data_IF_453215154873
#
_entry.id   IF_453215154873
#
_cell.length_a   1.000
_cell.length_b   1.000
_cell.length_c   1.000
_cell.angle_alpha   90.00
_cell.angle_beta   90.00
_cell.angle_gamma   90.00
#
_symmetry.space_group_name_H-M   'P 1'
#
loop_
_entity.id
_entity.type
_entity.pdbx_description
1 polymer ?
#
# COMPACT_ATOMS: atom_id res chain seq x y z
N UNK A 1 -3.95 14.96 3.35
CA UNK A 1 -2.97 14.72 3.92
C UNK A 1 -1.51 15.47 3.72
N UNK A 2 -0.80 16.73 4.21
CA UNK A 2 0.14 17.24 3.44
C UNK A 2 1.57 17.07 4.57
N UNK A 3 2.58 16.47 3.74
CA UNK A 3 3.87 16.26 4.45
C UNK A 3 4.56 17.38 4.36
N UNK A 4 5.29 17.82 5.70
CA UNK A 4 5.57 18.80 5.96
C UNK A 4 7.38 19.07 5.98
N UNK A 5 7.74 17.73 6.57
CA UNK A 5 9.15 17.59 6.43
C UNK A 5 9.57 15.97 6.12
N UNK A 6 10.93 15.49 6.08
CA UNK A 6 11.45 14.41 6.62
C UNK A 6 11.56 14.35 7.90
N UNK A 7 11.19 13.34 8.81
CA UNK A 7 11.12 13.22 10.28
C UNK A 7 12.75 12.28 10.40
N UNK A 8 12.66 11.47 10.01
CA UNK A 8 13.84 10.18 10.10
C UNK A 8 13.82 9.54 8.88
N UNK A 9 15.23 8.91 8.66
CA UNK A 9 15.08 7.67 7.33
C UNK A 9 15.80 6.40 8.63
N UNK A 10 15.85 5.33 8.13
CA UNK A 10 16.49 4.77 9.19
C UNK A 10 16.24 2.66 8.66
N UNK A 11 17.34 1.58 8.84
CA UNK A 11 16.92 0.84 8.18
C UNK A 11 16.85 -0.25 9.48
N UNK A 12 16.12 -1.54 8.78
CA UNK A 12 15.90 -2.56 10.07
C UNK A 12 14.85 -2.44 11.29
N UNK A 13 13.48 -1.86 10.08
CA UNK A 13 12.78 -1.31 10.97
C UNK A 13 11.69 -2.48 11.29
N UNK A 14 11.53 -3.05 12.12
CA UNK A 14 10.52 -4.69 12.81
C UNK A 14 8.98 -4.01 13.12
N UNK A 15 7.83 -4.73 12.40
CA UNK A 15 6.45 -4.75 12.74
C UNK A 15 6.06 -5.98 13.06
N UNK A 16 5.53 -5.79 14.53
CA UNK A 16 4.55 -7.05 14.84
C UNK A 16 3.11 -7.05 14.38
N UNK A 17 2.49 -7.71 13.46
CA UNK A 17 1.51 -7.95 13.33
C UNK A 17 0.21 -8.52 14.22
N UNK A 18 -1.08 -7.96 14.17
CA UNK A 18 -2.14 -8.49 15.04
C UNK A 18 -2.05 -9.81 14.83
N UNK A 19 -1.44 -11.09 13.95
CA UNK A 19 -1.29 -12.57 13.97
C UNK A 19 0.01 -12.86 14.99
N UNK A 20 0.81 -12.22 15.62
CA UNK A 20 2.27 -11.88 16.17
C UNK A 20 3.07 -12.26 15.12
N UNK A 21 2.78 -12.48 14.02
CA UNK A 21 4.21 -12.50 12.71
C UNK A 21 5.00 -11.39 13.18
N UNK A 22 5.89 -11.43 13.19
CA UNK A 22 7.51 -10.49 12.67
C UNK A 22 7.71 -9.99 11.41
N UNK A 23 7.20 -9.02 11.24
CA UNK A 23 8.19 -8.78 9.50
C UNK A 23 8.87 -6.98 9.68
N UNK A 24 9.85 -7.51 8.79
CA UNK A 24 11.69 -6.66 9.00
C UNK A 24 11.18 -5.83 7.36
N UNK A 25 11.72 -4.84 7.82
CA UNK A 25 11.52 -3.54 6.71
C UNK A 25 13.18 -3.37 6.61
N UNK A 26 14.01 -3.41 5.60
CA UNK A 26 15.33 -3.09 5.46
C UNK A 26 15.36 -1.85 5.46
N UNK A 27 14.67 -0.62 4.90
CA UNK A 27 14.58 0.38 4.94
C UNK A 27 13.43 0.90 5.26
N UNK A 28 13.37 2.52 5.61
CA UNK A 28 12.13 2.93 5.92
C UNK A 28 12.40 4.45 5.95
N UNK A 29 11.28 5.27 5.52
CA UNK A 29 10.92 7.08 5.84
C UNK A 29 10.14 7.02 6.93
N UNK A 30 10.16 8.21 7.60
CA UNK A 30 9.28 9.27 8.06
C UNK A 30 9.20 10.79 7.95
N UNK A 31 7.91 11.00 7.87
CA UNK A 31 7.34 11.95 7.72
C UNK A 31 6.73 13.05 8.43
N UNK A 32 6.94 14.11 9.33
CA UNK A 32 5.88 14.92 9.81
C UNK A 32 4.74 15.70 8.66
N UNK A 33 3.94 14.95 9.42
CA UNK A 33 2.38 15.47 8.17
C UNK A 33 1.47 16.20 9.31
N UNK A 34 0.58 16.95 8.35
CA UNK A 34 -0.61 17.75 8.98
C UNK A 34 -2.12 17.37 8.07
N UNK A 35 -2.77 16.86 9.21
CA UNK A 35 -4.64 16.71 8.50
C UNK A 35 -5.33 17.82 9.03
N UNK A 36 -6.72 17.66 8.60
CA UNK A 36 -7.04 18.61 9.41
C UNK A 36 -7.94 18.67 11.24
N UNK A 37 -7.45 17.17 11.22
CA UNK A 37 -7.79 16.39 12.34
C UNK A 37 -6.38 16.52 13.33
N UNK A 38 -5.39 17.12 12.96
CA UNK A 38 -4.06 17.41 13.35
C UNK A 38 -2.75 16.86 12.83
N UNK A 39 -1.67 17.12 13.32
CA UNK A 39 -0.51 16.06 13.62
C UNK A 39 -0.14 14.86 13.51
N UNK A 40 0.18 14.02 11.87
CA UNK A 40 0.09 12.89 12.49
C UNK A 40 2.12 12.17 11.89
N UNK A 41 2.10 11.27 12.25
CA UNK A 41 2.99 10.80 11.88
C UNK A 41 3.16 9.60 10.82
N UNK A 42 4.20 9.94 10.00
CA UNK A 42 3.46 8.77 8.26
C UNK A 42 4.53 8.00 8.22
N UNK A 43 5.31 6.78 8.39
CA UNK A 43 5.74 6.00 7.79
C UNK A 43 5.63 5.34 6.41
N UNK A 44 6.55 4.88 6.12
CA UNK A 44 7.08 4.00 4.85
C UNK A 44 8.39 3.50 5.36
N UNK A 45 7.69 1.95 5.10
CA UNK A 45 8.41 0.86 5.18
C UNK A 45 8.76 -0.06 3.89
N UNK A 46 10.26 -0.44 3.41
CA UNK A 46 10.65 -0.88 2.27
C UNK A 46 11.07 -2.57 2.64
N UNK A 47 10.67 -3.47 2.16
CA UNK A 47 11.11 -5.10 2.22
C UNK A 47 10.84 -5.83 1.27
N UNK A 48 10.96 -7.32 1.57
CA UNK A 48 10.56 -8.06 0.37
C UNK A 48 9.70 -9.45 1.20
N UNK A 49 8.69 -9.97 0.69
CA UNK A 49 7.76 -10.76 1.13
C UNK A 49 7.27 -11.66 0.04
N UNK A 50 7.09 -12.96 0.41
CA UNK A 50 7.08 -14.25 -0.30
C UNK A 50 5.88 -13.86 -0.75
N UNK A 51 4.80 -13.73 -1.68
CA UNK A 51 3.51 -13.25 -2.50
C UNK A 51 3.10 -13.47 -3.92
N UNK A 52 2.71 -14.18 -4.00
CA UNK A 52 2.24 -15.04 -5.67
C UNK A 52 3.35 -16.42 -5.60
N UNK A 53 3.92 -17.19 -4.89
CA UNK A 53 5.16 -17.83 -5.50
C UNK A 53 6.33 -17.16 -5.43
N UNK A 54 6.14 -15.43 -5.66
CA UNK A 54 7.57 -15.12 -6.04
C UNK A 54 8.11 -14.27 -4.63
N UNK A 55 9.25 -14.31 -4.33
CA UNK A 55 9.84 -12.64 -3.76
C UNK A 55 9.79 -11.66 -4.07
N UNK A 56 9.02 -11.00 -3.74
CA UNK A 56 8.28 -9.49 -3.84
C UNK A 56 8.95 -8.52 -3.51
N UNK A 57 8.92 -7.20 -4.14
CA UNK A 57 9.07 -5.57 -3.08
C UNK A 57 7.73 -5.36 -2.33
N UNK A 58 8.04 -5.02 -1.57
CA UNK A 58 6.83 -5.36 -0.13
C UNK A 58 6.99 -3.50 0.24
N UNK A 59 6.07 -3.33 0.49
CA UNK A 59 5.97 -1.66 0.96
C UNK A 59 5.01 -1.49 1.72
N UNK A 60 4.50 -1.36 3.04
CA UNK A 60 3.87 -0.19 4.09
C UNK A 60 3.99 0.88 4.27
N UNK A 61 2.81 1.62 4.47
CA UNK A 61 2.46 3.14 4.38
C UNK A 61 1.65 2.78 5.92
N UNK A 62 2.65 3.00 7.12
CA UNK A 62 1.71 3.26 8.74
C UNK A 62 1.31 4.92 8.75
N UNK A 63 0.13 5.32 9.56
CA UNK A 63 0.00 6.64 10.23
C UNK A 63 -0.71 6.38 11.44
N UNK A 64 -0.03 6.76 12.19
CA UNK A 64 0.09 6.97 13.79
C UNK A 64 0.58 5.50 14.19
N UNK A 65 1.60 4.67 13.75
CA UNK A 65 2.17 3.64 14.06
C UNK A 65 1.23 2.46 13.31
N UNK A 66 0.19 2.87 12.70
CA UNK A 66 -0.57 1.85 12.07
C UNK A 66 -1.12 1.82 10.71
N UNK A 67 -0.92 0.15 10.34
CA UNK A 67 -0.91 0.00 8.18
C UNK A 67 -1.75 0.13 7.82
N UNK A 68 -2.17 1.31 6.80
CA UNK A 68 -3.06 1.51 6.04
C UNK A 68 -3.08 1.14 4.59
N UNK A 69 -1.52 1.50 4.05
CA UNK A 69 -1.38 0.72 2.68
C UNK A 69 -0.65 -0.63 2.82
N UNK A 70 -0.84 -1.52 1.97
CA UNK A 70 -0.03 -2.22 1.62
C UNK A 70 0.43 -2.37 -0.13
N UNK A 71 1.78 -2.40 -0.45
CA UNK A 71 2.40 -2.88 -1.49
C UNK A 71 2.74 -4.09 -2.31
N UNK A 72 2.89 -4.52 -3.27
CA UNK A 72 3.76 -5.47 -3.76
C UNK A 72 4.31 -4.86 -5.57
N UNK A 73 5.30 -5.26 -5.48
CA UNK A 73 6.31 -4.85 -6.59
C UNK A 73 5.26 -5.72 -7.66
N UNK A 74 5.69 -5.19 -8.99
CA UNK A 74 5.12 -5.80 -10.20
C UNK A 74 5.98 -6.52 -10.79
N UNK A 75 5.55 -7.53 -11.75
CA UNK A 75 6.86 -8.34 -12.04
C UNK A 75 7.60 -7.93 -12.68
N UNK A 76 8.11 -6.70 -13.26
CA UNK A 76 8.87 -5.66 -14.10
C UNK A 76 9.13 -4.91 -13.20
N UNK A 77 9.15 -4.89 -11.31
CA UNK A 77 9.78 -4.13 -11.05
C UNK A 77 11.14 -3.48 -10.76
N UNK A 78 12.01 -4.16 -10.66
CA UNK A 78 13.65 -3.78 -10.67
C UNK A 78 13.93 -3.12 -11.85
N UNK A 79 13.04 -2.94 -13.37
CA UNK A 79 13.21 -2.25 -14.03
C UNK A 79 12.06 -0.85 -14.00
N UNK A 80 10.65 -1.10 -13.47
CA UNK A 80 9.97 0.24 -13.54
C UNK A 80 9.76 0.50 -12.01
N UNK A 81 10.54 0.28 -11.10
CA UNK A 81 9.61 0.25 -9.60
C UNK A 81 8.43 0.35 -9.30
N UNK A 82 7.41 -0.53 -10.19
CA UNK A 82 6.18 -0.05 -9.96
C UNK A 82 5.71 -1.19 -9.00
N UNK A 83 4.51 -0.81 -8.42
CA UNK A 83 4.37 -1.27 -7.14
C UNK A 83 2.68 -1.27 -7.09
N UNK A 84 2.10 -2.09 -6.37
CA UNK A 84 0.41 -2.37 -6.51
C UNK A 84 -0.01 -2.66 -5.41
N UNK A 85 -1.24 -2.11 -5.40
CA UNK A 85 -2.28 -2.35 -3.99
C UNK A 85 -3.27 -2.75 -4.83
N UNK A 86 -3.81 -3.85 -4.37
CA UNK A 86 -5.19 -4.52 -4.53
C UNK A 86 -6.67 -3.09 -3.77
N UNK A 87 -7.06 -3.43 -4.35
CA UNK A 87 -8.44 -2.64 -4.32
C UNK A 87 -9.05 -3.65 -3.15
N UNK A 88 -9.67 -3.02 -2.05
CA UNK A 88 -11.02 -3.89 -1.47
C UNK A 88 -11.53 -2.77 -1.06
N UNK A 89 -12.83 -2.93 -1.19
CA UNK A 89 -13.96 -2.76 -0.59
C UNK A 89 -14.81 -2.92 0.51
N UNK A 90 -15.12 -1.61 1.42
CA UNK A 90 -15.75 -2.50 2.81
C UNK A 90 -16.54 -2.82 2.56
N UNK A 91 -17.30 -3.85 2.40
CA UNK A 91 -18.70 -4.24 2.46
C UNK A 91 -19.61 -4.42 3.53
N UNK A 92 -20.49 -5.14 4.29
CA UNK A 92 -21.20 -5.26 5.21
C UNK A 92 -20.86 -6.44 5.92
N UNK A 93 -19.89 -7.14 5.29
CA UNK A 93 -19.39 -8.35 5.62
C UNK A 93 -17.86 -8.62 5.22
N UNK A 94 -16.79 -7.83 6.33
CA UNK A 94 -15.35 -7.92 5.93
C UNK A 94 -14.94 -6.75 4.65
N UNK A 95 -14.21 -7.10 3.74
CA UNK A 95 -13.43 -6.35 2.98
C UNK A 95 -13.82 -7.06 1.73
N UNK A 96 -14.58 -7.42 0.83
CA UNK A 96 -14.57 -7.94 -0.65
C UNK A 96 -13.89 -7.55 -1.31
N UNK A 97 -12.81 -8.16 -2.13
CA UNK A 97 -12.00 -8.00 -3.58
C UNK A 97 -12.67 -7.03 -4.51
N UNK A 98 -12.43 -6.11 -5.47
CA UNK A 98 -12.78 -5.12 -6.14
C UNK A 98 -12.07 -6.38 -7.67
N UNK A 99 -13.09 -7.08 -8.25
CA UNK A 99 -13.11 -7.87 -9.04
C UNK A 99 -12.63 -7.45 -10.56
N UNK A 100 -11.51 -7.74 -10.98
CA UNK A 100 -11.09 -7.29 -12.58
C UNK A 100 -11.10 -8.35 -13.40
N UNK A 101 -12.36 -7.98 -14.39
CA UNK A 101 -12.58 -6.71 -14.97
C UNK A 101 -14.14 -6.51 -14.72
N UNK A 102 -14.49 -7.51 -13.95
CA UNK A 102 -16.00 -7.24 -13.56
C UNK A 102 -16.95 -6.25 -12.60
N UNK A 103 -16.24 -5.52 -11.56
CA UNK A 103 -16.14 -5.00 -11.09
C UNK A 103 -16.07 -3.60 -11.68
N UNK A 104 -17.46 -2.31 -11.06
CA UNK A 104 -16.57 -0.74 -11.62
C UNK A 104 -15.42 -0.91 -10.33
N UNK A 105 -14.67 0.41 -10.56
CA UNK A 105 -13.76 0.63 -9.88
C UNK A 105 -13.99 1.67 -8.88
N UNK A 106 -14.59 1.71 -7.79
CA UNK A 106 -15.29 2.58 -6.61
C UNK A 106 -14.83 4.46 -7.29
N UNK A 107 -15.45 5.19 -7.81
CA UNK A 107 -15.63 6.19 -8.00
C UNK A 107 -14.33 7.30 -6.70
N UNK A 108 -13.84 6.97 -5.60
CA UNK A 108 -12.43 7.43 -4.87
C UNK A 108 -11.65 7.11 -5.10
N UNK A 109 -11.66 6.07 -5.79
CA UNK A 109 -9.95 5.46 -6.89
C UNK A 109 -9.76 5.98 -7.89
N UNK A 110 -10.31 6.76 -8.59
CA UNK A 110 -10.17 7.33 -10.00
C UNK A 110 -8.96 8.32 -10.53
N UNK A 111 -8.93 8.94 -8.86
CA UNK A 111 -7.35 10.16 -8.29
C UNK A 111 -6.45 9.20 -8.92
N UNK A 112 -6.80 7.91 -8.81
CA UNK A 112 -4.88 7.02 -8.77
C UNK A 112 -5.02 6.11 -10.38
N UNK A 113 -3.97 5.98 -10.33
CA UNK A 113 -3.50 4.90 -11.67
C UNK A 113 -4.50 3.61 -11.52
N UNK A 114 -5.38 2.48 -11.90
CA UNK A 114 -5.86 2.04 -11.75
C UNK A 114 -6.03 0.71 -12.54
N UNK A 115 -5.19 -0.51 -12.30
CA UNK A 115 -5.33 -1.14 -13.25
C UNK A 115 -5.61 -2.77 -12.98
N UNK A 116 -5.57 -3.69 -13.96
CA UNK A 116 -5.70 -5.23 -13.46
C UNK A 116 -4.54 -5.51 -12.86
N UNK A 117 -4.67 -6.17 -11.84
CA UNK A 117 -3.54 -7.11 -10.99
C UNK A 117 -3.01 -7.89 -11.76
N UNK A 118 -3.81 -9.11 -12.21
CA UNK A 118 -3.19 -9.95 -13.49
C UNK A 118 -2.42 -9.34 -14.84
N UNK A 119 -2.18 -7.79 -14.87
CA UNK A 119 -1.90 -7.26 -16.26
C UNK A 119 -0.48 -7.04 -15.96
N UNK A 120 0.13 -6.90 -14.67
CA UNK A 120 1.57 -6.37 -14.02
C UNK A 120 1.88 -7.61 -13.38
N UNK A 121 1.29 -8.78 -12.68
CA UNK A 121 1.89 -9.37 -11.57
C UNK A 121 1.28 -10.51 -11.96
N UNK A 122 2.26 -12.03 -12.22
CA UNK A 122 2.15 -13.45 -12.38
C UNK A 122 2.49 -14.33 -11.42
N UNK A 123 1.94 -15.57 -11.45
CA UNK A 123 2.69 -16.50 -10.20
C UNK A 123 1.39 -17.35 -9.68
N UNK A 124 1.52 -17.81 -8.57
CA UNK A 124 0.34 -18.63 -7.87
C UNK A 124 0.19 -18.61 -7.22
N UNK A 125 -1.27 -18.03 -7.53
CA UNK A 125 -2.80 -17.81 -6.85
C UNK A 125 -2.76 -16.51 -7.20
N UNK A 126 -2.23 -15.93 -8.15
CA UNK A 126 -2.76 -14.32 -8.38
C UNK A 126 -4.21 -14.38 -8.43
N UNK A 127 -4.87 -14.07 -8.47
CA UNK A 127 -6.35 -13.81 -8.51
C UNK A 127 -6.59 -12.24 -9.60
N UNK A 128 -7.79 -12.32 -9.72
CA UNK A 128 -8.26 -11.10 -10.48
C UNK A 128 -8.57 -9.74 -9.61
N UNK A 129 -7.98 -8.87 -9.64
CA UNK A 129 -8.11 -7.92 -8.82
C UNK A 129 -7.94 -6.70 -9.26
N UNK A 130 -8.78 -5.48 -9.52
CA UNK A 130 -8.07 -4.11 -9.40
C UNK A 130 -7.02 -3.91 -8.83
N UNK A 131 -6.30 -2.93 -9.18
CA UNK A 131 -5.33 -2.68 -8.41
C UNK A 131 -4.61 -1.18 -8.58
N UNK A 132 -4.03 -0.60 -7.23
CA UNK A 132 -4.01 1.00 -7.67
C UNK A 132 -2.12 0.69 -7.93
N UNK A 133 -1.57 1.21 -9.13
CA UNK A 133 -0.43 1.16 -9.67
C UNK A 133 0.22 2.57 -9.06
N UNK A 134 1.30 2.52 -8.66
CA UNK A 134 2.04 3.50 -8.36
C UNK A 134 4.13 3.31 -8.48
N UNK A 135 4.35 4.67 -8.96
CA UNK A 135 6.08 4.20 -9.09
C UNK A 135 6.55 3.91 -6.92
N UNK A 136 7.62 3.17 -6.73
CA UNK A 136 8.22 3.26 -5.50
C UNK A 136 8.25 4.90 -4.98
N UNK A 137 9.00 5.32 -5.91
CA UNK A 137 9.74 7.21 -5.62
C UNK A 137 8.55 7.74 -5.28
N UNK A 138 7.02 7.30 -5.58
CA UNK A 138 5.88 8.35 -5.15
C UNK A 138 5.48 8.21 -4.21
N UNK A 139 6.15 8.55 -3.26
CA UNK A 139 5.61 8.39 -1.78
C UNK A 139 4.10 9.27 -1.71
N UNK A 140 4.18 10.75 -1.94
CA UNK A 140 2.69 11.05 -2.75
C UNK A 140 1.79 10.48 -2.47
N UNK A 141 1.67 9.75 -3.65
CA UNK A 141 0.54 8.75 -4.12
C UNK A 141 0.44 7.66 -3.08
N UNK A 142 1.51 7.19 -2.43
CA UNK A 142 1.03 6.09 -1.69
C UNK A 142 0.61 6.82 0.00
N UNK A 143 1.27 7.80 0.39
CA UNK A 143 0.29 8.71 1.53
C UNK A 143 -0.90 9.01 1.34
N UNK A 144 -1.09 9.28 -0.26
CA UNK A 144 -2.90 9.85 -0.67
C UNK A 144 -3.71 8.58 -0.42
N UNK A 145 -3.01 7.45 -0.90
CA UNK A 145 -3.41 6.15 -0.98
C UNK A 145 -3.80 5.48 0.52
N UNK A 146 -3.14 5.62 1.47
CA UNK A 146 -3.25 5.25 2.84
C UNK A 146 -4.48 5.94 3.87
N UNK A 147 -4.44 7.15 3.48
CA UNK A 147 -5.19 8.38 3.53
C UNK A 147 -6.76 7.97 3.39
N UNK A 148 -6.81 7.52 2.23
CA UNK A 148 -7.75 7.19 1.79
C UNK A 148 -8.70 5.81 2.66
N UNK A 149 -7.70 4.51 2.41
CA UNK A 149 -7.58 3.57 3.25
C UNK A 149 -7.76 4.02 4.81
N UNK A 150 -7.35 4.84 5.83
CA UNK A 150 -7.85 4.90 6.81
C UNK A 150 -9.29 5.75 6.85
N UNK A 151 -9.54 6.50 5.93
CA UNK A 151 -10.98 7.00 5.66
C UNK A 151 -11.74 5.94 5.94
N UNK A 152 -11.82 4.82 4.97
CA UNK A 152 -12.72 3.89 4.57
C UNK A 152 -12.75 2.97 5.89
N UNK A 153 -12.05 3.08 7.53
CA UNK A 153 -11.94 2.43 8.15
C UNK A 153 -12.77 3.03 9.35
N UNK A 154 -12.65 4.51 9.27
CA UNK A 154 -13.24 5.09 10.39
C UNK A 154 -14.71 5.07 9.98
N UNK A 155 -15.45 5.20 8.87
CA UNK A 155 -16.96 4.95 8.69
C UNK A 155 -17.18 3.82 9.11
#
# INVERSE_FOLDING_TARGET
MHVLNVRQVGSNYEYKWPSNQLEMYAAWIEYDTRAEDGKHILRIGFGRRPVYGIDRARIVVWIDGHPHAEFLGADDFDATGDVLSEIRIRGDVGEPMCRYPNDTVPERYTTFDVVGLPTRVSGKGVHSAWAVVTNVSNHKVMIDFAVLRQQERTR
#
